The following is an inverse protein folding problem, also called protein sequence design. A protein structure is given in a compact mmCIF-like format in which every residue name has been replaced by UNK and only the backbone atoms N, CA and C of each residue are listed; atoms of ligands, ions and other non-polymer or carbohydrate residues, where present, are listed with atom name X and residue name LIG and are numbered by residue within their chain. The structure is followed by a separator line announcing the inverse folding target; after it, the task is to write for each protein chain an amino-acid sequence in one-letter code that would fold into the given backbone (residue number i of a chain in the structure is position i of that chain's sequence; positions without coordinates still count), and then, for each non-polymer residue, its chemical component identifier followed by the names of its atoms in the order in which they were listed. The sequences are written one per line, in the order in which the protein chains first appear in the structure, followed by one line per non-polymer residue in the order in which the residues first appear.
data_IF_713173278141
#
_entry.id   IF_713173278141
#
_cell.length_a   1.000
_cell.length_b   1.000
_cell.length_c   1.000
_cell.angle_alpha   90.00
_cell.angle_beta   90.00
_cell.angle_gamma   90.00
#
_symmetry.space_group_name_H-M   'P 1'
#
loop_
_entity.id
_entity.type
_entity.pdbx_description
1 polymer ?
#
# COMPACT_ATOMS: atom_id res chain seq x y z
N UNK A 1 10.67 -2.34 38.12
CA UNK A 1 10.49 -1.95 36.73
C UNK A 1 10.95 -3.19 35.99
N UNK A 2 10.46 -3.13 34.91
CA UNK A 2 10.99 -4.33 33.44
C UNK A 2 11.30 -3.61 32.30
N UNK A 3 12.74 -4.11 32.06
CA UNK A 3 13.23 -3.57 30.60
C UNK A 3 12.86 -4.08 29.51
N UNK A 4 12.88 -2.57 28.87
CA UNK A 4 12.44 -2.67 27.53
C UNK A 4 13.31 -3.29 26.97
N UNK A 5 13.59 -4.61 26.18
CA UNK A 5 14.53 -4.61 25.35
C UNK A 5 13.89 -5.62 24.03
N UNK A 6 14.13 -4.00 22.73
CA UNK A 6 14.88 -4.50 21.27
C UNK A 6 13.63 -5.35 20.59
N UNK A 7 13.01 -4.37 19.97
CA UNK A 7 12.38 -4.77 18.80
C UNK A 7 13.48 -4.13 18.27
N UNK A 8 14.52 -4.72 17.38
CA UNK A 8 15.15 -3.96 16.43
C UNK A 8 14.52 -4.46 15.17
N UNK A 9 13.72 -3.14 14.57
CA UNK A 9 12.91 -3.67 12.88
C UNK A 9 14.57 -3.74 12.62
N UNK A 10 15.01 -4.57 11.42
CA UNK A 10 16.11 -4.48 10.65
C UNK A 10 15.73 -4.20 9.73
N UNK A 11 15.58 -2.66 8.98
CA UNK A 11 15.39 -2.55 7.58
C UNK A 11 16.28 -2.63 6.75
N UNK A 12 17.41 -3.93 6.82
CA UNK A 12 18.37 -3.76 5.80
C UNK A 12 17.73 -5.11 4.71
N UNK A 13 16.95 -4.14 4.12
CA UNK A 13 16.28 -5.00 2.70
C UNK A 13 17.17 -4.30 1.17
N UNK A 14 18.21 -5.07 1.46
CA UNK A 14 19.33 -5.48 0.23
C UNK A 14 19.10 -4.86 -1.30
N UNK A 15 19.23 -3.35 -1.06
CA UNK A 15 19.17 -2.96 -2.64
C UNK A 15 20.23 -3.77 -3.43
N UNK A 16 18.85 -4.51 -4.46
CA UNK A 16 19.59 -4.80 -5.80
C UNK A 16 19.24 -3.48 -6.82
N UNK A 17 19.90 -3.71 -7.52
CA UNK A 17 19.91 -2.61 -8.73
C UNK A 17 19.27 -2.52 -9.85
N UNK A 18 17.73 -2.55 -9.59
CA UNK A 18 16.88 -2.37 -10.52
C UNK A 18 16.05 -0.80 -9.92
N UNK A 19 16.45 0.44 -10.44
CA UNK A 19 16.73 0.88 -9.29
C UNK A 19 15.93 2.01 -9.45
N UNK A 20 14.45 2.31 -9.98
CA UNK A 20 13.36 3.49 -9.71
C UNK A 20 12.35 2.93 -9.17
N UNK A 21 11.58 1.94 -9.57
CA UNK A 21 9.70 1.83 -8.91
C UNK A 21 9.78 1.30 -7.80
N UNK A 22 9.23 1.84 -6.96
CA UNK A 22 8.86 1.06 -5.68
C UNK A 22 8.08 0.37 -6.02
N UNK A 23 8.68 -1.33 -4.96
CA UNK A 23 8.03 -2.48 -5.31
C UNK A 23 6.36 -2.46 -4.96
N UNK A 24 5.73 -1.44 -4.34
CA UNK A 24 4.40 -1.38 -3.94
C UNK A 24 3.69 -0.72 -5.23
N UNK A 25 4.17 -0.51 -5.78
CA UNK A 25 3.70 0.76 -6.96
C UNK A 25 3.89 -0.36 -8.06
N UNK A 26 4.96 -1.34 -8.30
CA UNK A 26 5.16 -1.80 -9.16
C UNK A 26 3.95 -3.26 -8.99
N UNK A 27 3.31 -3.86 -7.54
CA UNK A 27 2.85 -4.49 -6.89
C UNK A 27 1.34 -3.97 -7.71
N UNK A 28 1.10 -2.46 -7.34
CA UNK A 28 -0.52 -1.87 -7.99
C UNK A 28 -0.91 -2.09 -9.20
N UNK A 29 0.23 -1.97 -9.89
CA UNK A 29 0.58 -2.05 -11.66
C UNK A 29 -0.42 -3.03 -11.94
N UNK A 30 0.32 -4.24 -11.37
CA UNK A 30 0.03 -5.61 -11.87
C UNK A 30 -1.34 -6.04 -11.58
N UNK A 31 -1.97 -5.20 -10.03
CA UNK A 31 -3.29 -5.37 -9.97
C UNK A 31 -4.49 -5.00 -10.65
N UNK A 32 -4.17 -3.37 -11.22
CA UNK A 32 -4.72 -2.61 -11.68
C UNK A 32 -5.63 -1.74 -10.56
N UNK A 33 -4.90 -1.91 -9.92
CA UNK A 33 -5.98 -1.20 -8.37
C UNK A 33 -4.58 0.57 -8.22
N UNK A 34 -3.77 0.81 -8.73
CA UNK A 34 -2.67 2.32 -9.15
C UNK A 34 -3.64 3.16 -8.76
N UNK A 35 -4.40 3.51 -9.77
CA UNK A 35 -5.39 4.65 -9.81
C UNK A 35 -6.02 4.95 -8.66
N UNK A 36 -6.38 4.10 -8.00
CA UNK A 36 -7.49 4.08 -6.36
C UNK A 36 -6.08 4.44 -5.49
N UNK A 37 -5.20 4.11 -5.43
CA UNK A 37 -3.77 4.05 -4.68
C UNK A 37 -3.69 5.77 -4.62
N UNK A 38 -3.27 6.28 -6.60
CA UNK A 38 -2.98 7.44 -6.18
C UNK A 38 -4.09 8.54 -6.33
N UNK A 39 -5.79 8.31 -5.81
CA UNK A 39 -6.55 8.99 -4.96
C UNK A 39 -6.73 9.15 -3.69
N UNK A 40 -6.55 7.34 -3.02
CA UNK A 40 -6.29 8.03 -1.71
C UNK A 40 -5.15 9.06 -1.49
N UNK A 41 -3.87 8.75 -1.69
CA UNK A 41 -2.76 9.69 -1.55
C UNK A 41 -3.39 11.22 -1.92
N UNK A 42 -3.99 11.75 -3.02
CA UNK A 42 -4.82 12.71 -3.19
C UNK A 42 -5.54 13.05 -1.79
N UNK A 43 -6.76 12.34 -1.59
CA UNK A 43 -7.94 12.88 -0.39
C UNK A 43 -7.30 12.88 0.80
N UNK A 44 -5.76 12.23 1.21
CA UNK A 44 -4.67 12.41 2.05
C UNK A 44 -4.52 13.65 2.28
N UNK A 45 -3.37 14.15 1.45
CA UNK A 45 -2.55 15.70 0.83
C UNK A 45 -3.42 16.64 1.27
N UNK A 46 -4.88 16.42 0.98
CA UNK A 46 -6.16 17.57 0.76
C UNK A 46 -6.86 17.82 2.10
N UNK A 47 -7.72 16.46 2.77
CA UNK A 47 -8.37 16.73 3.78
C UNK A 47 -7.13 16.57 5.32
N UNK A 48 -6.46 15.55 4.76
CA UNK A 48 -5.21 15.30 6.14
C UNK A 48 -5.96 14.91 7.19
N UNK A 49 -7.55 14.07 6.76
CA UNK A 49 -8.42 13.21 8.00
C UNK A 49 -8.56 11.76 7.00
N UNK A 50 -8.13 11.00 7.47
CA UNK A 50 -8.56 9.77 7.24
C UNK A 50 -10.39 9.13 7.12
N UNK A 51 -11.02 9.61 7.87
CA UNK A 51 -12.28 10.08 8.55
C UNK A 51 -12.91 10.12 7.22
N UNK A 52 -12.71 11.45 5.95
CA UNK A 52 -12.95 11.78 5.27
C UNK A 52 -12.34 11.11 3.72
N UNK A 53 -11.54 10.35 3.94
CA UNK A 53 -11.27 9.31 2.95
C UNK A 53 -11.90 7.97 3.10
N UNK A 54 -12.87 7.81 3.59
CA UNK A 54 -13.38 6.41 3.86
C UNK A 54 -13.97 5.60 2.79
N UNK A 55 -14.68 6.76 1.77
CA UNK A 55 -14.73 6.51 0.56
C UNK A 55 -13.96 6.03 -0.45
N UNK A 56 -12.70 6.71 -0.28
CA UNK A 56 -11.82 6.27 -1.71
C UNK A 56 -10.92 4.85 -0.91
N UNK A 57 -10.94 5.17 0.05
CA UNK A 57 -9.84 4.30 0.66
C UNK A 57 -11.39 2.67 0.48
N UNK A 58 -12.67 2.73 0.89
CA UNK A 58 -13.38 1.52 0.31
C UNK A 58 -13.26 1.49 -1.14
N UNK A 59 -12.88 1.71 -1.73
CA UNK A 59 -12.92 1.40 -3.49
C UNK A 59 -11.33 0.86 -3.62
N UNK A 60 -10.66 1.42 -3.03
CA UNK A 60 -9.15 1.18 -2.62
C UNK A 60 -9.21 -0.82 -2.41
N UNK A 61 -9.51 -0.84 -1.76
CA UNK A 61 -9.75 -2.20 -0.91
C UNK A 61 -10.78 -3.38 -1.51
N UNK A 62 -12.00 -2.73 -2.06
CA UNK A 62 -12.22 -3.35 -3.13
C UNK A 62 -12.01 -4.29 -4.35
N UNK A 63 -11.16 -3.34 -5.01
CA UNK A 63 -10.34 -3.09 -6.69
C UNK A 63 -8.95 -4.62 -5.89
N UNK A 64 -8.58 -4.13 -4.79
CA UNK A 64 -7.22 -5.60 -3.92
C UNK A 64 -7.81 -6.66 -3.50
N UNK A 65 -9.23 -6.71 -3.43
CA UNK A 65 -10.16 -7.89 -2.96
C UNK A 65 -10.17 -8.69 -4.12
N UNK A 66 -11.10 -7.75 -5.20
CA UNK A 66 -11.30 -8.89 -6.58
C UNK A 66 -10.02 -8.70 -7.03
N UNK A 67 -8.83 -8.43 -7.16
CA UNK A 67 -7.23 -8.77 -7.91
C UNK A 67 -6.79 -10.14 -7.34
N UNK A 68 -7.00 -10.10 -6.26
CA UNK A 68 -6.73 -11.21 -4.85
C UNK A 68 -7.62 -12.68 -5.77
N UNK A 69 -8.42 -12.29 -5.85
CA UNK A 69 -9.82 -13.40 -6.16
C UNK A 69 -9.55 -13.82 -7.37
N UNK A 70 -9.30 -12.61 -8.35
CA UNK A 70 -8.71 -12.96 -9.87
C UNK A 70 -7.02 -14.14 -9.56
N UNK A 71 -6.43 -13.71 -9.25
CA UNK A 71 -5.40 -14.32 -8.93
C UNK A 71 -5.51 -15.48 -8.21
N UNK A 72 -6.03 -15.80 -7.39
CA UNK A 72 -6.45 -16.98 -6.38
C UNK A 72 -7.35 -18.17 -7.64
N UNK A 73 -8.13 -17.75 -9.27
CA UNK A 73 -8.28 -18.67 -10.00
C UNK A 73 -7.65 -19.31 -11.36
N UNK A 74 -6.34 -18.08 -11.18
CA UNK A 74 -5.15 -18.10 -12.08
C UNK A 74 -4.61 -19.16 -11.62
#
# INVERSE_FOLDING_TARGET
AAPTEKFKHDYSRKQTSDEETDPVEQMLKKTGCIELHYAVQECMAENRDWRKCQDVVRKFQTCMEESAKRRAVQ
#
